data_IF_490200888882
#
_entry.id   IF_490200888882
#
_cell.length_a   1.000
_cell.length_b   1.000
_cell.length_c   1.000
_cell.angle_alpha   90.00
_cell.angle_beta   90.00
_cell.angle_gamma   90.00
#
_symmetry.space_group_name_H-M   'P 1'
#
loop_
_entity.id
_entity.type
_entity.pdbx_description
1 polymer ?
#
# COMPACT_ATOMS: atom_id res chain seq x y z
N UNK A 1 -29.92 -17.34 -0.59
CA UNK A 1 -28.52 -17.05 -0.82
C UNK A 1 -28.18 -15.32 -0.78
N UNK A 2 -28.74 -14.63 -1.38
CA UNK A 2 -28.82 -13.06 -1.91
C UNK A 2 -28.59 -12.44 -0.81
N UNK A 3 -29.44 -12.94 0.16
CA UNK A 3 -29.86 -11.73 1.81
C UNK A 3 -28.79 -11.86 2.49
N UNK A 4 -28.02 -13.07 2.70
CA UNK A 4 -27.02 -13.04 3.85
C UNK A 4 -25.62 -12.43 3.32
N UNK A 5 -25.54 -12.37 2.02
CA UNK A 5 -24.30 -11.54 1.41
C UNK A 5 -24.38 -10.15 1.12
N UNK A 6 -25.23 -9.85 1.14
CA UNK A 6 -25.96 -8.30 1.39
C UNK A 6 -25.70 -7.95 2.97
N UNK A 7 -26.14 -8.72 4.15
CA UNK A 7 -25.81 -8.42 4.73
C UNK A 7 -24.50 -8.45 5.55
N UNK A 8 -23.51 -9.44 5.20
CA UNK A 8 -22.17 -9.82 5.25
C UNK A 8 -21.42 -8.34 4.50
N UNK A 9 -21.73 -8.21 3.36
CA UNK A 9 -20.96 -6.57 2.51
C UNK A 9 -21.18 -5.46 3.14
N UNK A 10 -22.52 -5.36 3.81
CA UNK A 10 -22.51 -3.88 4.30
C UNK A 10 -22.24 -3.85 6.08
N UNK A 11 -21.97 -5.17 6.88
CA UNK A 11 -21.55 -4.81 7.89
C UNK A 11 -19.64 -5.05 7.75
N UNK A 12 -19.34 -5.37 7.01
CA UNK A 12 -18.12 -5.11 6.57
C UNK A 12 -17.31 -3.51 6.31
N UNK A 13 -18.14 -3.52 5.14
CA UNK A 13 -18.00 -1.23 4.84
C UNK A 13 -17.91 -0.86 6.17
N UNK A 14 -19.02 -1.12 7.12
CA UNK A 14 -19.23 -0.38 8.29
C UNK A 14 -17.83 -0.67 9.51
N UNK A 15 -17.26 -1.71 9.27
CA UNK A 15 -16.49 -1.92 10.31
C UNK A 15 -15.01 -1.29 9.76
N UNK A 16 -14.98 -1.31 8.21
CA UNK A 16 -13.56 -0.65 7.45
C UNK A 16 -13.71 1.09 8.24
N UNK A 17 -15.10 1.52 8.00
CA UNK A 17 -15.55 2.58 7.58
C UNK A 17 -15.33 3.40 9.24
N UNK A 18 -15.72 2.22 10.22
CA UNK A 18 -15.48 2.74 11.53
C UNK A 18 -13.70 2.82 12.26
N UNK A 19 -13.58 2.10 11.43
CA UNK A 19 -11.42 1.77 11.50
C UNK A 19 -10.87 3.27 10.57
N UNK A 20 -11.12 3.48 9.84
CA UNK A 20 -10.84 4.47 9.37
C UNK A 20 -11.15 6.39 10.36
N UNK A 21 -12.41 5.86 10.59
CA UNK A 21 -12.57 7.26 11.28
C UNK A 21 -11.82 7.32 12.52
N UNK A 22 -11.66 6.14 13.02
CA UNK A 22 -10.86 6.01 14.58
C UNK A 22 -9.08 6.47 14.14
N UNK A 23 -8.83 5.82 13.01
CA UNK A 23 -7.76 6.26 12.68
C UNK A 23 -7.04 8.00 12.22
N UNK A 24 -8.35 8.31 11.46
CA UNK A 24 -8.37 9.83 11.24
C UNK A 24 -8.52 10.52 12.31
N UNK A 25 -9.44 10.56 13.83
CA UNK A 25 -9.21 11.35 14.93
C UNK A 25 -7.69 11.01 15.94
N UNK A 26 -7.30 9.45 16.05
CA UNK A 26 -6.35 9.77 16.69
C UNK A 26 -5.20 10.04 15.75
N UNK A 27 -4.64 9.84 14.70
CA UNK A 27 -3.74 10.71 14.29
C UNK A 27 -3.99 11.64 13.63
N UNK A 28 -5.01 12.49 13.62
CA UNK A 28 -4.87 13.93 12.58
C UNK A 28 -4.52 13.44 11.41
N UNK A 29 -4.95 12.41 10.58
CA UNK A 29 -4.89 12.44 9.42
C UNK A 29 -5.88 13.03 8.58
N UNK A 30 -4.73 13.91 7.41
CA UNK A 30 -5.80 15.10 7.03
C UNK A 30 -6.63 14.12 5.76
N UNK A 31 -5.92 13.22 5.27
CA UNK A 31 -6.25 12.31 3.70
C UNK A 31 -6.65 10.93 4.21
N UNK A 32 -7.28 10.19 3.36
CA UNK A 32 -7.94 8.98 4.00
C UNK A 32 -6.38 7.99 3.54
N UNK A 33 -7.04 6.93 4.57
CA UNK A 33 -6.05 5.89 4.69
C UNK A 33 -6.36 4.97 2.74
N UNK A 34 -5.41 4.09 2.31
CA UNK A 34 -6.05 3.74 0.96
C UNK A 34 -5.88 2.07 1.23
N UNK A 35 -7.20 1.45 0.95
CA UNK A 35 -6.82 0.54 1.47
C UNK A 35 -6.44 -0.90 -0.04
N UNK A 36 -5.91 -1.23 -0.07
CA UNK A 36 -5.51 -2.44 -1.19
C UNK A 36 -6.12 -3.77 -1.65
N UNK A 37 -6.45 -4.65 -2.46
CA UNK A 37 -6.57 -5.78 -1.98
C UNK A 37 -6.28 -6.67 -3.31
N UNK A 38 -5.78 -7.59 -3.19
CA UNK A 38 -4.92 -8.88 -4.69
C UNK A 38 -6.30 -9.92 -4.64
N UNK A 39 -6.34 -9.93 -6.26
CA UNK A 39 -7.47 -11.13 -6.75
C UNK A 39 -6.74 -11.11 -7.90
N UNK A 40 -7.41 -12.51 -8.38
CA UNK A 40 -8.03 -13.34 -10.00
C UNK A 40 -9.25 -12.91 -10.67
N UNK A 41 -10.11 -11.93 -9.60
CA UNK A 41 -11.42 -11.52 -10.09
C UNK A 41 -11.63 -9.90 -9.81
N UNK A 42 -12.08 -9.37 -10.61
CA UNK A 42 -12.54 -7.85 -10.04
C UNK A 42 -14.06 -7.81 -8.88
N UNK A 43 -13.62 -7.10 -8.16
CA UNK A 43 -15.13 -6.85 -7.05
C UNK A 43 -16.30 -6.45 -7.59
N UNK A 44 -17.26 -7.06 -6.96
CA UNK A 44 -18.29 -6.75 -7.68
C UNK A 44 -18.48 -5.27 -7.53
N UNK A 45 -19.25 -4.18 -8.32
CA UNK A 45 -19.11 -3.12 -8.40
C UNK A 45 -18.50 -2.02 -8.55
N UNK A 46 -16.64 -2.50 -8.48
CA UNK A 46 -16.05 -1.96 -8.76
C UNK A 46 -15.54 -1.30 -9.87
N UNK A 47 -15.40 -0.61 -10.44
CA UNK A 47 -15.09 -0.38 -11.84
C UNK A 47 -13.13 -0.24 -12.14
N UNK A 48 -12.88 -0.31 -13.87
CA UNK A 48 -11.51 -0.91 -13.74
C UNK A 48 -10.77 0.82 -14.17
N UNK A 49 -10.22 1.05 -13.81
CA UNK A 49 -9.59 2.72 -13.96
C UNK A 49 -9.32 3.12 -15.22
N UNK A 50 -9.63 3.85 -15.86
CA UNK A 50 -9.19 4.39 -17.12
C UNK A 50 -8.07 4.73 -17.39
N UNK A 51 -7.21 4.28 -18.67
CA UNK A 51 -5.94 4.33 -18.97
C UNK A 51 -4.51 4.35 -18.34
N UNK A 52 -3.27 4.68 -18.58
CA UNK A 52 -2.09 3.93 -17.77
C UNK A 52 -1.58 5.12 -16.46
N UNK A 53 -1.15 4.85 -15.46
CA UNK A 53 -0.59 5.27 -14.20
C UNK A 53 0.63 4.52 -13.87
N UNK A 54 1.51 5.17 -12.73
CA UNK A 54 1.92 4.71 -11.73
C UNK A 54 1.46 4.15 -10.60
N UNK A 55 1.74 3.15 -10.08
CA UNK A 55 0.68 2.81 -8.64
C UNK A 55 0.92 3.79 -7.58
N UNK A 56 1.98 4.52 -7.38
CA UNK A 56 2.02 5.71 -6.55
C UNK A 56 1.18 7.14 -7.05
N UNK A 57 0.60 6.96 -8.20
CA UNK A 57 -0.42 7.67 -8.61
C UNK A 57 -1.65 7.87 -8.30
N UNK A 58 -1.97 5.91 -8.45
CA UNK A 58 -3.09 5.27 -7.93
C UNK A 58 -3.21 5.93 -6.62
N UNK A 59 -2.39 5.48 -5.54
CA UNK A 59 -2.54 6.15 -4.34
C UNK A 59 -3.28 7.74 -3.84
N UNK A 60 -2.64 8.64 -4.83
CA UNK A 60 -2.95 9.68 -4.68
C UNK A 60 -4.76 10.16 -5.28
N UNK A 61 -5.29 9.04 -5.92
CA UNK A 61 -6.00 9.44 -6.88
C UNK A 61 -7.31 8.99 -5.61
N UNK A 62 -6.78 7.65 -4.75
CA UNK A 62 -7.66 7.60 -3.57
C UNK A 62 -7.47 8.03 -1.96
N UNK A 63 -6.35 9.03 -1.91
CA UNK A 63 -6.20 9.92 -0.96
C UNK A 63 -6.98 11.27 -1.17
N UNK A 64 -6.92 11.72 -2.54
CA UNK A 64 -7.82 13.10 -2.82
C UNK A 64 -8.70 13.36 -3.27
N UNK A 65 -8.37 12.25 -4.35
CA UNK A 65 -10.07 12.61 -5.43
C UNK A 65 -11.24 11.27 -4.75
N UNK A 66 -10.62 10.63 -3.90
CA UNK A 66 -11.76 9.48 -2.99
C UNK A 66 -12.50 8.52 -3.72
N UNK A 67 -11.73 8.17 -5.46
CA UNK A 67 -12.24 7.24 -5.93
C UNK A 67 -11.71 6.04 -5.08
N UNK A 68 -12.83 4.78 -6.05
CA UNK A 68 -12.69 3.43 -5.75
C UNK A 68 -12.72 3.34 -7.04
N UNK A 69 -11.58 2.02 -7.44
CA UNK A 69 -11.33 1.51 -8.58
C UNK A 69 -10.55 -0.11 -8.74
N UNK A 70 -10.96 -0.93 -9.75
CA UNK A 70 -9.51 -1.62 -9.58
C UNK A 70 -8.57 -1.80 -11.55
N UNK A 71 -7.62 -2.09 -11.12
CA UNK A 71 -6.22 -2.42 -12.03
C UNK A 71 -6.03 -3.74 -12.73
N UNK A 72 -5.32 -3.64 -14.13
CA UNK A 72 -5.07 -4.92 -14.44
C UNK A 72 -3.49 -4.40 -14.68
N UNK A 73 -2.97 -5.34 -15.12
CA UNK A 73 -1.51 -5.20 -15.85
C UNK A 73 -1.13 -4.02 -16.81
N UNK A 74 -2.17 -4.15 -17.85
CA UNK A 74 -2.24 -2.96 -18.93
C UNK A 74 -2.27 -1.85 -18.05
N UNK A 75 -3.24 -1.18 -17.36
CA UNK A 75 -2.88 0.31 -16.15
C UNK A 75 -1.95 0.38 -15.74
N UNK A 76 -1.23 0.07 -15.27
CA UNK A 76 0.54 0.03 -14.27
C UNK A 76 1.42 0.29 -16.07
N UNK A 77 1.77 1.88 -15.78
CA UNK A 77 2.95 2.26 -16.72
C UNK A 77 3.91 1.30 -16.52
N UNK A 78 4.39 1.37 -14.66
CA UNK A 78 5.73 1.18 -14.27
C UNK A 78 6.14 -0.09 -14.06
N UNK A 79 6.93 -1.22 -14.42
CA UNK A 79 7.31 -1.87 -13.82
C UNK A 79 7.48 -2.09 -11.99
N UNK A 80 7.66 -1.21 -11.63
CA UNK A 80 7.55 -1.36 -9.99
C UNK A 80 6.12 -1.46 -9.63
N UNK A 81 5.04 -1.09 -9.87
CA UNK A 81 3.85 -1.22 -9.55
C UNK A 81 3.50 -2.33 -9.41
N UNK A 82 3.32 -2.83 -11.06
CA UNK A 82 2.57 -4.53 -11.76
C UNK A 82 3.88 -5.70 -11.12
N UNK A 83 4.80 -5.68 -11.38
CA UNK A 83 5.86 -6.34 -10.69
C UNK A 83 5.99 -6.85 -9.45
N UNK A 84 5.95 -5.60 -8.31
CA UNK A 84 5.72 -6.06 -6.88
C UNK A 84 4.28 -6.40 -6.13
N UNK A 85 3.18 -6.44 -7.39
CA UNK A 85 2.14 -6.73 -6.85
C UNK A 85 1.49 -8.32 -7.69
N UNK A 86 2.54 -8.80 -8.35
CA UNK A 86 3.09 -9.97 -8.73
C UNK A 86 1.63 -10.14 -9.85
N UNK A 87 1.08 -8.71 -10.47
CA UNK A 87 0.69 -9.02 -12.13
C UNK A 87 1.53 -9.62 -13.47
N UNK A 88 2.52 -9.08 -13.41
CA UNK A 88 3.76 -9.74 -14.59
C UNK A 88 5.13 -9.61 -13.96
N UNK A 89 5.81 -10.47 -14.67
CA UNK A 89 7.24 -10.27 -14.43
C UNK A 89 7.62 -9.12 -14.49
N UNK A 90 8.95 -8.43 -13.76
CA UNK A 90 9.50 -7.02 -14.09
C UNK A 90 10.70 -7.67 -15.46
N UNK A 91 10.62 -6.27 -15.88
CA UNK A 91 11.44 -6.25 -16.99
C UNK A 91 12.97 -6.32 -16.78
N UNK A 92 14.04 -7.34 -17.90
CA UNK A 92 15.02 -7.70 -17.52
C UNK A 92 15.96 -6.35 -17.07
N UNK A 93 15.80 -4.96 -17.66
CA UNK A 93 16.56 -4.19 -17.40
C UNK A 93 16.08 -3.52 -15.80
N UNK A 94 15.24 -3.76 -15.69
CA UNK A 94 15.06 -3.77 -14.12
C UNK A 94 15.44 -4.52 -13.02
N UNK A 95 15.49 -5.98 -13.78
CA UNK A 95 16.11 -7.21 -12.60
C UNK A 95 17.68 -7.09 -13.13
N UNK A 96 18.00 -6.94 -13.98
CA UNK A 96 19.72 -6.63 -13.89
C UNK A 96 20.33 -5.38 -13.85
N UNK A 97 19.30 -4.58 -12.81
CA UNK A 97 19.80 -2.93 -12.52
C UNK A 97 19.89 -2.16 -13.62
N UNK A 98 20.34 -2.44 -14.59
CA UNK A 98 20.91 -1.65 -15.97
C UNK A 98 19.71 -0.27 -15.76
N UNK A 99 18.09 -0.41 -15.67
CA UNK A 99 17.71 1.10 -15.41
C UNK A 99 17.97 1.49 -14.23
N UNK A 100 17.81 1.04 -13.34
CA UNK A 100 18.55 2.04 -11.95
C UNK A 100 19.72 2.65 -12.41
N UNK A 101 20.50 1.87 -12.67
CA UNK A 101 21.80 2.25 -12.66
C UNK A 101 22.09 3.47 -14.06
N UNK A 102 21.56 3.73 -15.01
CA UNK A 102 20.88 4.56 -16.04
C UNK A 102 20.75 5.89 -15.22
N UNK A 103 19.61 5.60 -14.63
CA UNK A 103 18.59 6.67 -14.17
C UNK A 103 19.84 7.58 -12.67
N UNK A 104 20.85 7.17 -12.48
CA UNK A 104 21.71 7.95 -11.69
C UNK A 104 21.45 7.40 -10.52
N UNK A 105 20.89 6.20 -9.97
CA UNK A 105 20.08 6.00 -8.65
C UNK A 105 21.02 4.96 -8.09
N UNK A 106 22.17 4.11 -8.51
CA UNK A 106 22.88 3.32 -7.99
C UNK A 106 24.67 3.80 -9.19
N UNK A 107 25.46 3.21 -8.23
CA UNK A 107 26.98 3.34 -8.69
C UNK A 107 26.83 2.30 -10.01
N UNK A 108 26.83 1.44 -9.61
CA UNK A 108 26.48 0.49 -10.97
C UNK A 108 25.29 -0.65 -10.87
N UNK A 109 25.53 -1.54 -11.95
CA UNK A 109 24.48 -2.25 -12.32
C UNK A 109 24.00 -3.54 -11.09
N UNK A 110 25.45 -3.97 -10.70
CA UNK A 110 25.53 -4.98 -9.46
C UNK A 110 25.26 -4.53 -8.04
N UNK A 111 25.31 -3.13 -7.96
CA UNK A 111 24.66 -2.35 -6.81
C UNK A 111 22.98 -2.86 -6.57
N UNK A 112 22.42 -1.87 -8.11
CA UNK A 112 21.27 -2.03 -8.71
C UNK A 112 20.14 -3.15 -8.35
N UNK A 113 20.70 -4.25 -9.10
CA UNK A 113 20.38 -5.77 -9.17
C UNK A 113 20.55 -6.30 -7.99
N UNK A 114 21.14 -6.18 -6.92
CA UNK A 114 21.29 -6.69 -5.64
C UNK A 114 20.17 -6.13 -4.87
N UNK A 115 19.99 -4.31 -5.12
CA UNK A 115 18.70 -4.19 -4.44
C UNK A 115 17.12 -4.99 -4.80
N UNK A 116 17.47 -4.46 -6.00
CA UNK A 116 16.07 -5.25 -6.20
C UNK A 116 15.72 -6.06 -6.39
N UNK A 117 17.02 -7.52 -5.97
CA UNK A 117 16.63 -8.84 -5.47
C UNK A 117 16.35 -8.99 -4.34
N UNK A 118 16.63 -8.11 -3.46
CA UNK A 118 16.45 -7.91 -1.50
C UNK A 118 14.85 -7.51 -2.10
N UNK A 119 14.12 -7.00 -2.72
CA UNK A 119 13.02 -6.65 -2.46
C UNK A 119 11.75 -7.14 -2.44
N UNK A 120 10.68 -7.43 -1.65
CA UNK A 120 9.55 -7.91 -1.44
C UNK A 120 8.68 -8.01 -2.55
N UNK A 121 8.13 -8.97 -2.77
CA UNK A 121 7.38 -9.54 -4.47
C UNK A 121 6.25 -10.66 -4.41
N UNK A 122 5.63 -9.76 -4.56
CA UNK A 122 4.71 -11.00 -4.61
C UNK A 122 4.42 -12.39 -6.88
N UNK A 123 4.14 -13.28 -6.45
CA UNK A 123 5.03 -14.14 -6.82
C UNK A 123 4.43 -13.84 -8.61
N UNK A 124 4.94 -13.66 -9.81
CA UNK A 124 4.46 -13.12 -10.94
C UNK A 124 3.25 -13.98 -11.58
N UNK A 125 2.16 -13.82 -11.98
CA UNK A 125 0.99 -14.19 -12.74
C UNK A 125 0.18 -14.61 -11.58
N UNK A 126 0.38 -14.69 -10.16
CA UNK A 126 -0.36 -14.77 -9.09
C UNK A 126 -1.81 -13.68 -9.00
N UNK A 127 -1.65 -12.68 -9.07
CA UNK A 127 -2.48 -11.57 -9.29
C UNK A 127 -3.15 -10.98 -10.72
N UNK A 128 -4.10 -11.24 -10.97
CA UNK A 128 -4.49 -10.27 -11.84
C UNK A 128 -5.05 -8.69 -11.62
N UNK A 129 -5.87 -8.85 -10.39
CA UNK A 129 -6.52 -7.68 -10.48
C UNK A 129 -6.12 -6.95 -8.89
N UNK A 130 -5.70 -5.79 -8.90
CA UNK A 130 -5.11 -5.22 -7.80
C UNK A 130 -6.48 -4.18 -7.51
N UNK A 131 -7.08 -3.87 -6.35
CA UNK A 131 -8.17 -2.94 -6.20
C UNK A 131 -7.97 -1.64 -5.16
N UNK A 132 -8.60 -0.65 -5.56
CA UNK A 132 -7.83 0.43 -4.86
C UNK A 132 -9.16 1.20 -4.35
N UNK A 133 -9.70 1.63 -2.41
CA UNK A 133 -10.81 2.32 -2.21
C UNK A 133 -9.54 3.13 -0.86
N UNK A 134 -10.17 4.29 -0.85
CA UNK A 134 -10.28 5.14 0.71
C UNK A 134 -11.29 3.60 1.43
N UNK A 135 -10.01 3.61 2.40
CA UNK A 135 -10.60 2.87 4.00
C UNK A 135 -12.11 2.60 4.22
N UNK A 136 -12.54 3.61 3.94
CA UNK A 136 -13.61 4.12 4.91
C UNK A 136 -14.89 4.14 3.74
N UNK A 137 -14.67 3.59 2.45
CA UNK A 137 -15.41 3.33 1.44
C UNK A 137 -15.31 2.01 0.58
N UNK A 138 -14.14 1.35 1.45
CA UNK A 138 -14.19 -0.24 0.73
C UNK A 138 -15.42 -1.13 0.81
N UNK A 139 -15.53 -1.55 -0.27
CA UNK A 139 -16.28 -2.61 -0.37
C UNK A 139 -16.03 -4.23 -0.32
N UNK A 140 -14.55 -4.42 -0.59
CA UNK A 140 -13.87 -5.16 -1.09
C UNK A 140 -13.07 -6.09 0.23
N UNK A 141 -12.79 -6.79 0.36
CA UNK A 141 -11.55 -7.57 1.33
C UNK A 141 -10.53 -6.94 0.81
N UNK A 142 -10.09 -6.31 1.59
CA UNK A 142 -8.56 -5.57 1.80
C UNK A 142 -7.77 -6.37 2.81
N UNK A 143 -6.23 -6.32 1.68
CA UNK A 143 -5.08 -7.22 2.08
C UNK A 143 -4.01 -5.96 3.25
N UNK A 144 -3.82 -4.77 2.35
CA UNK A 144 -3.00 -3.72 2.81
C UNK A 144 -3.60 -2.50 2.77
N UNK A 145 -4.03 -2.01 4.14
CA UNK A 145 -3.94 -0.47 4.38
C UNK A 145 -2.37 0.16 3.76
N UNK A 146 -2.21 0.89 3.28
CA UNK A 146 -1.82 2.22 3.15
C UNK A 146 -1.59 3.56 3.78
N UNK A 147 -0.91 4.11 4.51
CA UNK A 147 -1.04 5.35 5.43
C UNK A 147 0.36 6.25 5.10
N UNK A 148 -0.12 7.41 4.72
CA UNK A 148 0.75 8.50 4.24
C UNK A 148 0.50 9.88 5.30
N UNK A 149 1.80 9.84 6.15
CA UNK A 149 0.88 10.21 6.80
C UNK A 149 3.06 11.53 7.78
N UNK A 150 2.73 12.26 8.67
CA UNK A 150 3.56 13.09 8.91
C UNK A 150 4.90 11.69 10.01
N UNK A 151 5.69 12.15 9.87
CA UNK A 151 6.78 11.35 10.80
C UNK A 151 6.03 10.97 12.32
N UNK A 152 5.66 12.03 13.03
CA UNK A 152 4.98 11.68 14.54
C UNK A 152 4.20 11.18 14.39
N UNK A 153 3.18 10.92 13.24
CA UNK A 153 2.35 10.06 13.38
C UNK A 153 2.39 8.62 12.75
N UNK A 154 3.74 8.30 11.79
CA UNK A 154 3.95 7.31 11.52
C UNK A 154 4.82 6.68 13.03
N UNK A 155 5.43 7.90 13.77
CA UNK A 155 5.81 7.00 15.33
C UNK A 155 4.56 6.87 16.31
N UNK A 156 3.57 7.33 15.81
CA UNK A 156 2.61 6.52 17.08
C UNK A 156 2.09 5.10 16.39
N UNK A 157 1.98 5.25 15.02
CA UNK A 157 1.36 3.57 14.53
C UNK A 157 2.48 2.93 14.89
N UNK A 158 3.72 2.84 14.86
CA UNK A 158 4.83 1.75 15.03
C UNK A 158 4.62 1.60 16.64
N UNK A 159 4.05 2.98 17.63
CA UNK A 159 4.21 2.39 18.86
C UNK A 159 2.97 1.85 19.58
N UNK A 160 1.84 2.22 18.91
CA UNK A 160 0.03 0.95 18.37
C UNK A 160 0.88 -0.13 17.90
N UNK A 161 1.75 -0.23 17.33
CA UNK A 161 1.75 -1.86 16.66
C UNK A 161 2.54 -2.51 17.79
N UNK A 162 3.70 -2.25 18.61
CA UNK A 162 4.31 -2.28 19.70
C UNK A 162 3.73 -2.95 21.16
N UNK A 163 2.80 -1.82 20.98
CA UNK A 163 2.12 -1.62 22.24
C UNK A 163 1.72 -2.94 23.15
N UNK A 164 1.31 -3.99 22.66
CA UNK A 164 0.85 -4.96 23.08
C UNK A 164 1.73 -6.31 22.49
N UNK A 165 2.45 -6.14 21.33
CA UNK A 165 2.71 -7.25 20.34
C UNK A 165 4.65 -7.12 20.76
N UNK A 166 4.98 -6.09 21.11
CA UNK A 166 6.42 -5.90 21.52
C UNK A 166 7.28 -5.98 20.14
N UNK A 167 6.60 -5.57 18.80
CA UNK A 167 7.73 -6.21 17.36
C UNK A 167 7.84 -4.85 17.02
N UNK A 168 8.93 -4.59 16.23
CA UNK A 168 9.20 -3.30 16.00
C UNK A 168 8.56 -3.26 14.28
N UNK A 169 8.47 -2.47 13.70
CA UNK A 169 8.04 -2.03 12.26
C UNK A 169 9.44 -2.20 11.44
N UNK A 170 9.44 -2.64 10.41
CA UNK A 170 10.25 -3.10 9.59
C UNK A 170 10.50 -1.30 8.42
N UNK A 171 11.71 -1.06 8.54
CA UNK A 171 12.26 -0.19 7.46
C UNK A 171 12.41 -0.62 5.92
N UNK A 172 12.09 0.09 5.32
CA UNK A 172 11.95 -0.36 3.39
C UNK A 172 12.08 0.81 2.99
N UNK A 173 13.45 1.82 2.92
CA UNK A 173 12.95 2.17 1.89
C UNK A 173 13.88 2.32 0.72
N UNK A 174 13.74 2.89 -0.46
CA UNK A 174 14.05 2.59 -2.00
C UNK A 174 13.07 2.10 -2.82
N UNK A 175 13.82 2.07 -4.34
CA UNK A 175 13.20 2.08 -5.39
C UNK A 175 12.92 0.06 -5.45
N UNK A 176 11.25 -0.09 -6.03
CA UNK A 176 10.11 0.41 -5.70
C UNK A 176 9.26 1.03 -4.52
N UNK A 177 8.84 2.03 -4.37
CA UNK A 177 7.62 2.08 -3.15
C UNK A 177 6.55 0.72 -2.86
N UNK A 178 6.43 0.41 -3.61
CA UNK A 178 5.35 -0.38 -4.03
C UNK A 178 5.78 -2.03 -3.53
N UNK A 179 7.42 -2.16 -3.61
CA UNK A 179 7.42 -3.33 -2.89
C UNK A 179 7.52 -3.45 -0.97
N UNK A 180 7.75 -2.22 -0.68
CA UNK A 180 8.31 -2.07 0.43
C UNK A 180 7.08 -1.11 1.50
N UNK A 181 5.96 -0.74 0.72
CA UNK A 181 4.80 -0.51 1.75
C UNK A 181 3.45 -1.41 0.68
N UNK A 182 3.23 -2.04 0.18
CA UNK A 182 2.09 -2.98 -0.54
C UNK A 182 2.78 -4.11 -0.51
N UNK A 183 3.54 -4.88 -1.24
CA UNK A 183 4.42 -6.12 -1.07
C UNK A 183 4.68 -6.93 0.10
N UNK A 184 5.47 -5.80 1.00
CA UNK A 184 6.16 -6.30 1.86
C UNK A 184 5.04 -6.80 2.87
N UNK A 185 4.27 -5.46 3.46
CA UNK A 185 3.42 -5.87 4.75
C UNK A 185 2.37 -7.11 4.12
N UNK A 186 2.06 -7.56 2.90
CA UNK A 186 1.29 -8.83 2.12
C UNK A 186 1.94 -9.87 2.56
N UNK A 187 3.16 -9.95 2.24
CA UNK A 187 3.99 -10.75 2.71
C UNK A 187 4.67 -11.19 3.47
N UNK A 188 4.65 -10.34 4.53
CA UNK A 188 5.50 -10.71 6.16
C UNK A 188 4.60 -10.67 7.08
N UNK A 189 3.20 -10.25 6.62
CA UNK A 189 2.38 -10.15 7.54
C UNK A 189 2.55 -8.70 9.00
N UNK A 190 3.98 -8.09 8.51
CA UNK A 190 4.51 -6.98 9.36
C UNK A 190 3.66 -6.23 9.20
N UNK A 191 4.24 -4.91 10.01
CA UNK A 191 3.91 -3.83 9.78
C UNK A 191 5.54 -2.88 8.94
N UNK A 192 5.07 -2.22 7.87
CA UNK A 192 6.38 -1.78 7.01
C UNK A 192 6.52 -0.23 7.21
N UNK A 193 7.47 0.32 7.54
CA UNK A 193 8.00 1.68 6.40
C UNK A 193 8.54 2.16 5.88
N UNK A 194 8.38 3.26 4.92
CA UNK A 194 9.45 4.11 3.89
C UNK A 194 9.60 5.41 3.90
N UNK A 195 10.66 6.21 3.75
CA UNK A 195 10.75 7.06 3.15
C UNK A 195 10.15 7.41 1.83
N UNK A 196 9.56 6.87 1.38
CA UNK A 196 9.70 6.78 -0.10
C UNK A 196 10.64 6.32 -1.08
N UNK A 197 10.48 6.05 -2.26
CA UNK A 197 12.11 6.88 -3.60
C UNK A 197 11.87 7.86 -4.38
N UNK A 198 12.56 7.90 -4.98
CA UNK A 198 12.72 8.81 -6.08
C UNK A 198 11.66 8.84 -7.22
N UNK A 199 11.07 7.94 -7.32
CA UNK A 199 9.31 7.86 -8.32
C UNK A 199 8.36 8.42 -7.48
N UNK A 200 8.04 7.59 -6.02
CA UNK A 200 7.08 8.69 -5.60
C UNK A 200 7.12 9.92 -5.24
N UNK A 201 8.51 10.35 -4.63
CA UNK A 201 8.61 11.90 -4.67
C UNK A 201 8.45 12.69 -5.91
N UNK A 202 9.11 12.25 -6.77
CA UNK A 202 8.40 12.95 -7.94
C UNK A 202 6.95 13.06 -8.59
N UNK A 203 6.11 12.03 -8.47
CA UNK A 203 5.02 11.29 -9.29
C UNK A 203 3.99 11.82 -8.48
N UNK A 204 4.16 11.80 -6.77
CA UNK A 204 2.94 12.08 -5.86
C UNK A 204 2.79 13.33 -4.88
N UNK A 205 1.83 13.60 -5.24
CA UNK A 205 1.31 15.18 -4.39
C UNK A 205 1.60 14.67 -2.32
N UNK A 206 2.93 14.43 -2.27
CA UNK A 206 3.37 14.44 -0.77
C UNK A 206 4.40 15.19 -0.34
N UNK A 207 3.97 15.60 0.89
CA UNK A 207 5.48 16.67 1.59
C UNK A 207 6.47 16.18 1.92
N UNK A 208 7.24 17.24 2.29
CA UNK A 208 8.86 16.49 2.56
C UNK A 208 9.10 15.59 3.95
N UNK A 209 7.99 15.88 4.91
CA UNK A 209 8.08 15.28 6.17
C UNK A 209 6.87 14.38 6.18
N UNK A 210 6.35 13.91 4.98
CA UNK A 210 5.28 12.63 5.04
C UNK A 210 6.37 11.74 4.78
N UNK A 211 6.08 10.09 5.13
CA UNK A 211 6.50 8.86 5.30
C UNK A 211 5.27 8.19 4.91
N UNK A 212 5.33 6.65 4.74
CA UNK A 212 4.60 5.79 3.85
C UNK A 212 4.41 4.76 5.07
N UNK A 213 3.28 4.08 5.16
CA UNK A 213 3.19 3.08 6.18
C UNK A 213 2.69 2.11 5.25
N UNK A 214 2.97 0.98 5.51
CA UNK A 214 2.23 -0.63 4.84
C UNK A 214 1.72 -1.05 6.56
N UNK A 215 0.48 -1.56 6.03
CA UNK A 215 0.00 -2.81 7.50
C UNK A 215 -0.95 -3.67 6.83
N UNK A 216 -0.31 -4.49 7.18
CA UNK A 216 -1.89 -6.04 6.88
C UNK A 216 -2.96 -5.46 7.49
N UNK A 217 -4.12 -5.48 6.48
CA UNK A 217 -5.12 -5.53 7.39
C UNK A 217 -5.51 -6.40 8.45
N UNK A 218 -4.69 -7.46 8.75
CA UNK A 218 -4.76 -8.25 10.04
C UNK A 218 -4.42 -7.39 11.44
N UNK A 219 -3.96 -6.56 11.40
CA UNK A 219 -2.95 -5.61 12.46
C UNK A 219 -3.98 -4.73 12.29
N UNK A 220 -4.69 -3.85 11.43
CA UNK A 220 -5.13 -2.66 11.56
C UNK A 220 -6.25 -2.74 12.82
N UNK A 221 -7.16 -3.68 13.15
CA UNK A 221 -7.64 -3.62 14.68
C UNK A 221 -7.63 -3.34 15.79
N UNK A 222 -6.26 -4.23 15.96
CA UNK A 222 -5.10 -3.91 17.17
C UNK A 222 -4.64 -2.70 17.18
N UNK A 223 -3.85 -2.41 16.09
CA UNK A 223 -3.20 -0.76 16.04
C UNK A 223 -4.38 0.15 16.59
N UNK A 224 -5.36 0.36 15.56
CA UNK A 224 -6.54 1.23 16.06
C UNK A 224 -6.70 1.11 17.15
N UNK A 225 -7.25 -0.03 18.04
CA UNK A 225 -7.73 0.13 19.69
C UNK A 225 -6.01 0.06 20.63
N UNK A 226 -5.32 -0.27 19.92
CA UNK A 226 -3.71 0.37 21.01
C UNK A 226 -3.88 1.86 20.93
N UNK A 227 -3.86 2.83 19.41
CA UNK A 227 -3.50 3.98 19.42
C UNK A 227 -5.11 4.73 20.99
N UNK A 228 -5.94 4.16 20.66
CA UNK A 228 -6.66 4.71 21.82
C UNK A 228 -6.26 4.72 23.05
N UNK A 229 -5.81 3.25 23.61
CA UNK A 229 -5.51 3.07 25.12
C UNK A 229 -3.59 4.34 25.52
N UNK A 230 -3.45 3.88 24.55
CA UNK A 230 -2.10 5.07 24.82
C UNK A 230 -2.90 6.76 25.12
N UNK A 231 -1.93 6.77 26.27
CA UNK A 231 -1.88 7.77 26.87
C UNK A 231 -0.87 8.92 26.25
N UNK A 232 -1.05 9.26 25.13
CA UNK A 232 -0.56 10.78 24.11
C UNK A 232 -1.05 11.71 24.41
#
# INVERSE_FOLDING_TARGET
MKQDEITKSGSKTYKYAMLANDLKKSLQLENSSVAISFSTEAPEGVEQIKGEMRLCQMLDIVRFDGDVFHTTSCNHKCDGGSGSCGMKEMNEKVKTGEFLCKMGLFGSNRAARRFINSNPRIEAGTVKIVSFSPLEKVTFDPDVVVIICNAKQGMLIAEAFAYESGKRTLGMTGPPICSSIVAAPFLTGEVTYSFGDHGARNYMKIKDDEVFIGIPVELLTCIVDNLKKMKL
#
